data_IF_944120958753
#
_entry.id   IF_944120958753
#
_cell.length_a   1.000
_cell.length_b   1.000
_cell.length_c   1.000
_cell.angle_alpha   90.00
_cell.angle_beta   90.00
_cell.angle_gamma   90.00
#
_symmetry.space_group_name_H-M   'P 1'
#
loop_
_entity.id
_entity.type
_entity.pdbx_description
1 polymer ?
#
# COMPACT_ATOMS: atom_id res chain seq x y z
N UNK A 1 11.26 2.74 -4.89
CA UNK A 1 10.41 3.47 -4.76
C UNK A 1 8.90 3.23 -5.65
N UNK A 2 9.05 3.14 -6.76
CA UNK A 2 8.00 3.32 -7.71
C UNK A 2 7.15 1.40 -7.58
N UNK A 3 8.37 0.61 -7.93
CA UNK A 3 7.64 -0.96 -7.65
C UNK A 3 6.83 -1.00 -6.35
N UNK A 4 7.22 -0.77 -5.10
CA UNK A 4 6.41 -0.71 -4.09
C UNK A 4 5.77 0.22 -4.24
N UNK A 5 5.22 1.52 -4.69
CA UNK A 5 3.64 2.35 -5.12
C UNK A 5 2.68 1.32 -5.65
N UNK A 6 3.70 0.39 -6.66
CA UNK A 6 2.66 0.10 -8.06
C UNK A 6 1.88 -1.33 -7.45
N UNK A 7 3.12 -1.88 -6.44
CA UNK A 7 2.25 -2.99 -5.89
C UNK A 7 1.42 -2.73 -5.10
N UNK A 8 1.12 -1.43 -4.25
CA UNK A 8 0.11 -1.20 -3.27
C UNK A 8 -0.76 -0.17 -3.84
N UNK A 9 -0.86 0.25 -4.84
CA UNK A 9 -2.09 0.70 -5.93
C UNK A 9 -2.78 -0.67 -6.20
N UNK A 10 -2.18 -1.81 -6.44
CA UNK A 10 -2.75 -2.76 -7.04
C UNK A 10 -3.19 -3.57 -5.99
N UNK A 11 -3.01 -3.33 -4.91
CA UNK A 11 -3.52 -4.47 -3.54
C UNK A 11 -4.78 -3.44 -3.39
N UNK A 12 -4.66 -2.50 -3.05
CA UNK A 12 -5.75 -1.68 -2.88
C UNK A 12 -7.31 -1.34 -3.53
N UNK A 13 -6.62 -2.12 -5.12
CA UNK A 13 -7.76 -2.29 -6.40
C UNK A 13 -8.53 -3.93 -5.97
N UNK A 14 -7.44 -4.53 -5.45
CA UNK A 14 -8.81 -5.61 -4.86
C UNK A 14 -9.37 -6.07 -3.57
N UNK A 15 -8.59 -4.92 -2.44
CA UNK A 15 -9.45 -4.85 -1.19
C UNK A 15 -10.80 -3.78 -1.66
N UNK A 16 -10.88 -2.68 -2.44
CA UNK A 16 -11.67 -2.18 -3.01
C UNK A 16 -12.81 -2.40 -3.08
N UNK A 17 -12.64 -3.81 -3.93
CA UNK A 17 -13.54 -4.98 -4.46
C UNK A 17 -14.30 -5.49 -2.94
N UNK A 18 -13.53 -6.12 -2.41
CA UNK A 18 -14.01 -6.76 -1.23
C UNK A 18 -14.90 -5.99 0.20
N UNK A 19 -13.93 -4.39 0.12
CA UNK A 19 -14.95 -3.81 1.01
C UNK A 19 -16.12 -3.39 0.30
N UNK A 20 -16.30 -3.05 -1.13
CA UNK A 20 -17.50 -2.88 -1.80
C UNK A 20 -18.23 -4.05 -1.32
N UNK A 21 -18.19 -5.47 -0.82
CA UNK A 21 -19.20 -6.52 -0.31
C UNK A 21 -19.28 -6.48 1.22
N UNK A 22 -18.33 -5.73 1.80
CA UNK A 22 -18.63 -6.04 3.29
C UNK A 22 -17.67 -7.07 3.73
N UNK A 23 -16.77 -7.37 2.77
CA UNK A 23 -15.66 -8.04 3.34
C UNK A 23 -14.64 -7.42 3.48
N UNK A 24 -13.60 -7.85 4.68
CA UNK A 24 -12.96 -7.21 5.52
C UNK A 24 -11.90 -8.40 5.93
N UNK A 25 -10.21 -7.67 5.33
CA UNK A 25 -9.15 -9.07 5.18
C UNK A 25 -9.10 -8.96 6.81
N UNK A 26 -8.68 -8.42 7.54
CA UNK A 26 -8.42 -8.50 9.06
C UNK A 26 -6.72 -8.91 9.30
N UNK A 27 -6.27 -9.82 8.31
CA UNK A 27 -4.54 -10.15 8.09
C UNK A 27 -4.16 -10.34 7.29
N UNK A 28 -4.21 -9.08 6.35
CA UNK A 28 -2.72 -8.15 5.51
C UNK A 28 -1.51 -8.80 6.36
N UNK A 29 -1.16 -9.21 5.47
CA UNK A 29 0.61 -9.00 5.58
C UNK A 29 1.33 -9.64 4.18
N UNK A 30 2.53 -9.72 4.60
CA UNK A 30 3.61 -9.78 3.25
C UNK A 30 3.36 -11.39 2.67
N UNK A 31 3.14 -12.55 3.24
CA UNK A 31 2.57 -13.69 3.18
C UNK A 31 1.72 -13.96 2.39
N UNK A 32 0.48 -13.19 2.87
CA UNK A 32 -0.79 -13.28 1.95
C UNK A 32 -1.06 -12.47 1.04
N UNK A 33 -0.09 -12.23 0.04
CA UNK A 33 -0.13 -11.41 -0.90
C UNK A 33 1.07 -12.03 -1.85
N UNK A 34 0.07 -12.66 -2.68
CA UNK A 34 1.45 -13.50 -4.00
C UNK A 34 0.82 -12.64 -5.11
N UNK A 35 2.22 -12.90 -5.96
CA UNK A 35 3.00 -12.19 -7.09
C UNK A 35 2.63 -12.69 -8.56
N UNK A 36 1.52 -12.70 -9.09
CA UNK A 36 1.16 -13.65 -10.16
C UNK A 36 1.82 -12.64 -11.58
N UNK A 37 2.62 -13.26 -12.17
CA UNK A 37 3.00 -12.16 -13.94
C UNK A 37 3.86 -10.59 -13.36
N UNK A 38 4.12 -10.58 -11.80
CA UNK A 38 4.42 -8.86 -11.31
C UNK A 38 3.20 -8.13 -10.76
N UNK A 39 1.86 -8.98 -10.81
CA UNK A 39 0.58 -8.36 -10.37
C UNK A 39 0.38 -9.05 -9.06
N UNK A 40 -0.05 -8.13 -7.96
CA UNK A 40 -0.07 -8.79 -6.43
C UNK A 40 -1.92 -8.80 -6.70
N UNK A 41 -1.83 -9.98 -5.84
CA UNK A 41 -3.00 -11.40 -5.78
C UNK A 41 -3.39 -11.37 -3.91
N UNK A 42 -4.60 -10.88 -3.72
CA UNK A 42 -4.58 -11.20 -2.32
C UNK A 42 -5.41 -12.45 -2.15
N UNK A 43 -4.66 -13.37 -1.03
CA UNK A 43 -5.41 -14.64 -0.92
C UNK A 43 -5.29 -14.70 0.98
N UNK A 44 -5.63 -15.94 1.70
CA UNK A 44 -6.01 -16.42 2.89
C UNK A 44 -7.10 -15.25 3.27
N UNK A 45 -8.08 -15.16 2.69
CA UNK A 45 -9.50 -14.54 3.34
C UNK A 45 -9.86 -15.46 4.46
N UNK A 46 -9.71 -16.61 4.94
CA UNK A 46 -10.46 -17.53 5.30
C UNK A 46 -9.95 -17.49 7.40
N UNK A 47 -9.65 -16.08 7.43
CA UNK A 47 -9.28 -16.21 9.42
C UNK A 47 -9.87 -14.95 9.77
N UNK A 48 -10.92 -14.27 9.24
CA UNK A 48 -11.29 -12.96 9.27
C UNK A 48 -12.18 -12.91 10.31
N UNK A 49 -12.63 -14.22 11.15
CA UNK A 49 -13.45 -14.14 12.71
C UNK A 49 -12.78 -14.48 13.72
N UNK A 50 -11.18 -14.40 13.62
CA UNK A 50 -10.82 -15.17 15.08
C UNK A 50 -9.75 -14.79 15.69
N UNK A 51 -9.22 -13.33 14.96
CA UNK A 51 -8.32 -12.63 15.44
C UNK A 51 -8.35 -11.82 17.10
N UNK A 52 -8.89 -12.30 17.52
CA UNK A 52 -8.44 -11.56 19.03
C UNK A 52 -7.13 -12.55 18.93
N UNK A 53 -5.81 -11.46 19.54
CA UNK A 53 -4.47 -12.05 19.63
C UNK A 53 -5.31 -13.14 20.43
N UNK A 54 -5.05 -14.07 20.72
CA UNK A 54 -5.70 -14.90 21.92
C UNK A 54 -3.76 -15.62 22.74
N UNK A 55 -4.25 -15.77 23.75
CA UNK A 55 -3.26 -16.45 24.71
C UNK A 55 -2.34 -17.64 23.70
N UNK A 56 -3.14 -18.14 23.11
CA UNK A 56 -2.75 -19.78 21.74
C UNK A 56 -1.90 -18.93 20.83
N UNK A 57 -2.24 -17.95 20.03
CA UNK A 57 -1.13 -17.10 19.42
C UNK A 57 0.16 -17.06 19.94
N UNK A 58 0.03 -16.37 20.80
CA UNK A 58 1.31 -15.62 21.96
C UNK A 58 2.38 -17.12 22.15
N UNK A 59 1.72 -18.12 22.49
CA UNK A 59 2.33 -19.63 23.07
C UNK A 59 2.86 -19.96 22.05
N UNK A 60 2.44 -19.66 20.76
CA UNK A 60 3.09 -20.37 19.21
C UNK A 60 4.35 -19.26 18.88
N UNK A 61 4.37 -18.12 19.67
CA UNK A 61 5.47 -17.50 19.53
C UNK A 61 5.26 -16.84 17.70
N UNK A 62 4.08 -16.37 17.49
CA UNK A 62 3.86 -15.66 16.87
C UNK A 62 3.87 -14.02 16.21
N UNK A 63 4.88 -13.18 16.49
CA UNK A 63 4.76 -12.31 16.34
C UNK A 63 3.63 -11.23 15.72
N UNK A 64 2.67 -10.35 16.28
CA UNK A 64 1.32 -9.60 15.40
C UNK A 64 2.29 -8.50 14.59
N UNK A 65 3.38 -8.42 14.10
CA UNK A 65 3.83 -7.18 13.59
C UNK A 65 2.90 -6.50 12.66
N UNK A 66 2.27 -6.92 11.49
CA UNK A 66 0.89 -6.48 11.23
C UNK A 66 -0.32 -5.69 11.59
N UNK A 67 -0.47 -6.36 13.20
CA UNK A 67 -1.69 -5.98 13.63
C UNK A 67 -2.23 -4.30 14.36
N UNK A 68 -3.12 -3.98 13.24
CA UNK A 68 -3.71 -2.83 13.94
C UNK A 68 -4.06 -2.55 15.05
N UNK A 69 -3.64 -1.80 16.14
CA UNK A 69 -3.99 -1.51 17.14
C UNK A 69 -5.44 -1.74 17.81
N UNK A 70 -6.48 -1.79 16.80
CA UNK A 70 -8.09 -1.91 17.66
C UNK A 70 -7.98 -3.70 17.54
N UNK A 71 -6.86 -4.63 16.83
CA UNK A 71 -6.91 -5.83 17.25
C UNK A 71 -6.05 -6.45 18.17
N UNK A 72 -5.58 -5.48 18.79
CA UNK A 72 -5.23 -5.51 20.18
C UNK A 72 -5.72 -5.11 21.58
N UNK A 73 -6.07 -4.04 21.16
CA UNK A 73 -7.47 -3.76 22.06
C UNK A 73 -8.67 -2.75 21.96
N UNK A 74 -9.63 -2.75 22.78
CA UNK A 74 -10.54 -2.39 21.88
C UNK A 74 -10.70 -0.94 22.54
N UNK A 75 -10.08 -0.20 22.88
CA UNK A 75 -9.54 0.87 23.17
C UNK A 75 -9.46 1.93 21.97
N UNK A 76 -9.13 1.23 20.95
CA UNK A 76 -8.56 2.06 19.88
C UNK A 76 -9.98 1.55 18.84
N UNK A 77 -10.78 1.25 19.20
CA UNK A 77 -12.32 1.16 18.34
C UNK A 77 -12.43 -0.74 17.78
N UNK A 78 -13.16 -0.64 17.08
CA UNK A 78 -13.40 -1.69 16.18
C UNK A 78 -12.95 -2.09 15.19
N UNK A 79 -12.82 -3.38 14.92
CA UNK A 79 -12.53 -3.78 13.12
C UNK A 79 -13.18 -3.50 12.15
N UNK A 80 -12.44 -2.80 11.31
CA UNK A 80 -13.46 -2.09 10.33
C UNK A 80 -12.56 -2.29 9.04
N UNK A 81 -12.93 -1.92 7.71
CA UNK A 81 -12.05 -1.24 6.36
C UNK A 81 -10.85 -0.89 6.86
N UNK A 82 -10.77 -0.04 7.75
CA UNK A 82 -9.67 0.51 8.05
C UNK A 82 -8.51 -0.10 9.12
N UNK A 83 -8.96 -1.34 9.44
CA UNK A 83 -7.90 -2.32 10.19
C UNK A 83 -7.08 -2.96 8.91
N UNK A 84 -7.66 -3.22 7.47
CA UNK A 84 -6.65 -3.59 6.59
C UNK A 84 -5.81 -2.38 5.97
N UNK A 85 -6.41 -1.11 6.11
CA UNK A 85 -5.38 0.40 5.72
C UNK A 85 -4.54 0.31 6.51
N UNK A 86 -4.50 -0.36 8.02
CA UNK A 86 -3.08 -0.11 8.93
C UNK A 86 -1.79 -1.21 8.20
N UNK A 87 -2.48 -2.79 8.03
CA UNK A 87 -1.81 -3.51 7.09
C UNK A 87 -1.19 -3.00 6.27
N UNK A 88 -1.47 -2.40 5.51
CA UNK A 88 -1.17 -1.87 4.27
C UNK A 88 -0.53 -0.96 4.49
N UNK A 89 -0.47 -0.52 5.77
CA UNK A 89 0.54 1.02 5.78
C UNK A 89 1.99 -0.01 6.45
N UNK A 90 1.58 -0.31 7.42
CA UNK A 90 2.88 -1.46 7.72
C UNK A 90 3.50 -1.96 6.49
N UNK A 91 2.84 -3.42 5.85
CA UNK A 91 3.76 -3.26 4.64
C UNK A 91 4.30 -2.57 3.53
N UNK A 92 3.44 -1.78 3.60
CA UNK A 92 4.45 -0.19 2.59
C UNK A 92 5.74 0.23 3.10
N UNK A 93 5.69 0.41 4.56
CA UNK A 93 6.70 0.65 5.42
C UNK A 93 7.72 -0.13 5.53
N UNK A 94 7.40 -1.59 5.66
CA UNK A 94 8.21 -2.68 5.56
C UNK A 94 9.10 -2.19 3.87
N UNK A 95 8.57 -2.59 2.59
CA UNK A 95 8.69 -2.45 1.42
C UNK A 95 10.11 -1.52 1.46
N UNK A 96 9.39 -0.34 1.79
CA UNK A 96 10.19 0.70 2.01
C UNK A 96 11.52 0.85 2.41
N UNK A 97 11.19 0.61 3.57
CA UNK A 97 12.43 0.61 4.74
C UNK A 97 13.18 -0.97 5.24
N UNK A 98 13.15 -1.75 4.46
CA UNK A 98 13.21 -3.53 5.17
C UNK A 98 13.31 -3.49 6.25
N UNK A 99 12.49 -3.25 7.34
CA UNK A 99 12.13 -2.90 8.56
C UNK A 99 10.41 -2.82 9.04
N UNK A 100 9.89 -3.53 9.94
CA UNK A 100 9.05 -3.38 10.15
C UNK A 100 8.58 -2.11 11.15
N UNK A 101 7.59 -1.31 10.99
CA UNK A 101 7.29 -0.14 11.93
C UNK A 101 7.38 0.37 13.31
N UNK A 102 7.09 -1.35 13.81
CA UNK A 102 7.50 -1.51 15.45
C UNK A 102 8.18 -2.47 15.50
N UNK A 103 8.95 -2.65 16.24
CA UNK A 103 10.20 -4.12 16.57
C UNK A 103 9.87 -4.34 18.41
N UNK A 104 10.47 -5.45 18.93
CA UNK A 104 10.59 -6.12 19.94
C UNK A 104 10.84 -6.96 20.15
N UNK A 105 11.76 -7.30 21.30
CA UNK A 105 12.09 -8.71 21.19
C UNK A 105 11.32 -9.96 21.43
N UNK A 106 10.21 -10.06 22.01
CA UNK A 106 8.75 -10.52 22.34
C UNK A 106 7.45 -9.98 21.75
N UNK A 107 6.37 -10.74 21.58
CA UNK A 107 5.30 -10.32 20.73
C UNK A 107 4.44 -9.40 21.93
N UNK A 108 4.71 -9.42 22.69
CA UNK A 108 4.05 -8.57 24.36
C UNK A 108 4.94 -7.41 24.02
N UNK A 109 5.80 -6.85 23.81
CA UNK A 109 7.17 -5.68 22.98
C UNK A 109 6.26 -5.01 22.29
N UNK A 110 6.55 -5.86 20.88
CA UNK A 110 5.27 -5.13 20.05
C UNK A 110 4.14 -5.22 20.09
N UNK A 111 3.28 -5.73 20.76
CA UNK A 111 1.83 -5.02 21.30
C UNK A 111 2.12 -4.00 21.80
N UNK A 112 3.06 -3.75 22.66
CA UNK A 112 2.68 -2.82 23.53
C UNK A 112 3.86 -1.21 22.83
N UNK A 113 4.50 -1.55 21.42
CA UNK A 113 4.89 -0.75 20.52
C UNK A 113 4.10 -0.08 19.70
N UNK A 114 3.26 -0.83 19.43
CA UNK A 114 1.83 -0.60 18.91
C UNK A 114 0.91 0.13 19.26
N UNK A 115 1.05 0.14 20.49
CA UNK A 115 -0.37 0.74 21.09
C UNK A 115 0.21 2.08 21.23
N UNK A 116 1.50 2.02 22.30
CA UNK A 116 2.11 3.26 23.03
C UNK A 116 3.01 4.15 22.35
N UNK A 117 3.52 3.69 21.08
CA UNK A 117 4.70 4.42 20.01
C UNK A 117 3.92 4.95 19.02
N UNK A 118 4.77 5.81 18.48
CA UNK A 118 4.24 6.41 16.69
C UNK A 118 5.71 5.78 16.21
N UNK A 119 5.68 5.27 15.08
CA UNK A 119 6.98 4.44 14.11
C UNK A 119 7.68 5.49 13.39
N UNK A 120 9.41 6.01 13.42
CA UNK A 120 10.17 6.52 12.92
C UNK A 120 9.35 6.86 11.22
N UNK A 121 9.06 8.19 10.52
CA UNK A 121 9.01 7.73 9.47
C UNK A 121 9.70 7.51 8.66
N UNK A 122 9.86 6.43 7.42
CA UNK A 122 10.06 5.94 6.78
C UNK A 122 11.26 6.55 5.61
N UNK A 123 11.78 7.72 5.48
CA UNK A 123 12.62 8.85 5.30
C UNK A 123 14.05 8.79 6.17
N UNK A 124 13.63 8.63 7.54
CA UNK A 124 14.39 8.71 8.27
C UNK A 124 15.75 7.54 8.50
N UNK A 125 15.01 6.00 7.68
CA UNK A 125 15.48 4.82 7.42
C UNK A 125 16.27 4.91 5.77
N UNK A 126 15.22 5.18 5.24
CA UNK A 126 15.43 4.98 3.72
C UNK A 126 14.99 6.62 2.80
N UNK A 127 16.17 7.63 3.02
CA UNK A 127 15.82 8.93 2.50
C UNK A 127 15.16 9.10 1.07
N UNK A 128 15.46 8.05 0.15
CA UNK A 128 14.38 8.42 -1.34
C UNK A 128 12.81 7.81 -0.65
N UNK A 129 12.07 7.45 0.96
CA UNK A 129 10.92 7.13 1.04
C UNK A 129 10.43 8.50 1.48
N UNK A 130 10.86 9.84 1.19
CA UNK A 130 10.23 10.87 1.93
C UNK A 130 8.97 11.26 1.56
N UNK A 131 8.80 11.03 0.11
CA UNK A 131 7.34 11.78 -1.00
C UNK A 131 6.52 10.73 -0.20
N UNK A 132 6.76 9.43 0.36
CA UNK A 132 6.15 8.49 1.09
C UNK A 132 5.54 8.64 2.25
N UNK A 133 6.36 8.88 2.93
CA UNK A 133 6.34 9.60 4.72
C UNK A 133 4.32 9.86 4.62
N UNK A 134 4.28 10.72 4.43
CA UNK A 134 2.50 11.55 4.61
C UNK A 134 1.49 10.16 4.07
N UNK A 135 1.63 9.41 2.95
CA UNK A 135 0.82 8.28 2.85
C UNK A 135 1.43 6.92 3.81
N UNK A 136 2.24 6.81 3.76
CA UNK A 136 2.54 5.85 5.11
C UNK A 136 2.26 5.61 6.35
N UNK A 137 2.41 7.30 7.02
CA UNK A 137 2.72 7.87 8.49
C UNK A 137 0.70 7.83 8.67
N UNK A 138 0.12 8.39 7.48
CA UNK A 138 -1.67 8.33 7.73
C UNK A 138 -2.35 6.91 7.94
N UNK A 139 -1.75 6.01 7.20
CA UNK A 139 -1.86 4.62 7.04
C UNK A 139 -1.77 3.96 8.86
N UNK A 140 -0.61 4.82 9.05
CA UNK A 140 0.18 4.59 10.52
C UNK A 140 -0.82 4.96 12.15
N UNK A 141 -1.99 6.00 11.61
CA UNK A 141 -2.06 6.66 12.78
C UNK A 141 -3.17 5.54 13.31
N UNK A 142 -2.32 5.71 15.08
CA UNK A 142 -3.68 4.93 15.95
C UNK A 142 -5.00 5.12 16.08
N UNK A 143 -5.84 6.27 15.99
CA UNK A 143 -6.56 6.68 15.72
C UNK A 143 -7.73 6.46 14.37
N UNK A 144 -8.58 5.65 14.33
CA UNK A 144 -8.80 4.78 12.85
C UNK A 144 -9.55 6.28 12.33
N UNK A 145 -10.12 7.41 13.24
CA UNK A 145 -10.50 8.26 12.48
C UNK A 145 -9.62 9.70 11.62
N UNK A 146 -8.54 9.64 12.20
CA UNK A 146 -7.38 9.73 11.62
C UNK A 146 -6.32 9.01 10.13
N UNK A 147 -6.91 8.18 9.98
CA UNK A 147 -6.42 7.24 8.61
C UNK A 147 -7.02 7.36 7.57
N UNK A 148 -6.73 7.19 6.57
CA UNK A 148 -7.66 7.36 5.26
C UNK A 148 -8.93 6.36 5.47
N UNK A 149 -10.39 6.98 4.99
CA UNK A 149 -11.75 6.50 5.35
C UNK A 149 -11.92 5.63 4.90
N UNK A 150 -11.13 5.42 3.43
CA UNK A 150 -11.31 4.23 2.39
C UNK A 150 -10.18 4.02 1.78
N UNK A 151 -9.72 2.47 1.45
CA UNK A 151 -8.61 1.79 0.56
C UNK A 151 -8.95 2.81 -0.90
N UNK A 152 -10.40 3.22 -1.19
CA UNK A 152 -9.88 4.31 -2.47
C UNK A 152 -9.43 5.68 -2.18
N UNK A 153 -9.61 6.36 -0.82
CA UNK A 153 -8.86 7.34 -0.59
C UNK A 153 -6.99 7.03 -0.59
N UNK A 154 -6.90 5.67 0.22
CA UNK A 154 -5.29 5.62 0.00
C UNK A 154 -4.79 5.62 -1.33
N UNK A 155 -6.15 4.74 -2.25
CA UNK A 155 -5.28 4.52 -3.62
C UNK A 155 -5.29 5.54 -4.58
N UNK A 156 -5.80 6.81 -4.20
CA UNK A 156 -5.47 8.16 -4.57
C UNK A 156 -4.20 8.77 -4.56
N UNK A 157 -3.98 8.85 -3.20
CA UNK A 157 -3.00 9.74 -2.81
C UNK A 157 -1.72 8.78 -3.50
N UNK A 158 -1.97 7.14 -3.71
CA UNK A 158 -0.41 6.89 -3.95
C UNK A 158 -0.09 7.00 -5.48
N UNK A 159 -1.61 6.96 -6.23
CA UNK A 159 -1.51 7.55 -7.70
C UNK A 159 -1.10 8.71 -7.92
N UNK A 160 -0.97 9.65 -7.19
CA UNK A 160 -0.62 10.86 -7.20
C UNK A 160 0.69 10.89 -7.09
N UNK A 161 1.51 9.63 -5.97
CA UNK A 161 3.05 10.20 -6.58
C UNK A 161 3.36 9.02 -7.55
N UNK A 162 2.99 7.57 -7.91
CA UNK A 162 3.52 7.41 -9.23
C UNK A 162 3.11 8.35 -10.64
N UNK A 163 2.03 9.05 -10.69
CA UNK A 163 1.93 10.08 -11.68
C UNK A 163 3.28 11.08 -11.88
N UNK A 164 3.25 11.82 -10.86
CA UNK A 164 4.32 12.55 -10.46
C UNK A 164 5.43 12.02 -10.99
N UNK A 165 6.22 10.75 -10.65
CA UNK A 165 7.05 9.87 -10.72
C UNK A 165 7.17 9.53 -11.98
N UNK A 166 6.27 8.93 -12.55
CA UNK A 166 6.31 8.61 -13.90
C UNK A 166 6.13 9.82 -15.14
N UNK A 167 5.66 10.54 -14.81
CA UNK A 167 5.27 11.81 -15.80
C UNK A 167 7.09 12.52 -15.92
N UNK A 168 7.49 12.58 -14.59
CA UNK A 168 8.91 13.01 -14.78
C UNK A 168 9.95 12.33 -15.70
N UNK A 169 9.66 10.61 -15.09
CA UNK A 169 10.41 9.74 -16.05
C UNK A 169 10.46 9.78 -17.31
N UNK A 170 8.80 10.15 -17.83
CA UNK A 170 8.80 9.67 -19.13
C UNK A 170 9.25 11.14 -19.80
N UNK A 171 9.32 12.52 -19.36
CA UNK A 171 9.96 13.83 -20.27
C UNK A 171 11.26 13.08 -20.31
N UNK A 172 12.08 12.48 -19.33
CA UNK A 172 13.69 12.27 -19.26
C UNK A 172 13.95 11.35 -20.38
N UNK A 173 13.12 10.55 -20.65
CA UNK A 173 13.11 9.38 -21.75
C UNK A 173 13.14 9.75 -22.94
N UNK A 174 11.80 11.04 -22.89
CA UNK A 174 11.48 11.81 -24.81
C UNK A 174 12.85 12.60 -25.14
N UNK A 175 13.53 12.95 -23.93
CA UNK A 175 14.38 14.21 -24.35
C UNK A 175 15.63 13.44 -24.51
N UNK A 176 15.70 12.19 -24.32
CA UNK A 176 16.90 10.98 -24.83
C UNK A 176 16.64 9.96 -25.46
N UNK A 177 15.16 10.17 -26.68
CA UNK A 177 15.04 9.49 -27.34
C UNK A 177 15.06 8.08 -27.23
N UNK A 178 14.86 7.83 -26.17
CA UNK A 178 14.63 6.05 -25.66
C UNK A 178 13.06 5.73 -25.68
N UNK A 179 12.46 5.53 -26.99
CA UNK A 179 11.43 5.10 -27.22
C UNK A 179 10.67 4.15 -25.87
N UNK A 180 11.92 2.87 -25.83
CA UNK A 180 11.25 1.65 -25.08
C UNK A 180 10.75 2.29 -24.01
N UNK A 181 11.16 3.29 -22.80
CA UNK A 181 11.12 3.63 -21.40
C UNK A 181 10.25 4.40 -21.90
N UNK A 182 9.77 5.73 -22.91
CA UNK A 182 9.31 6.36 -23.01
C UNK A 182 7.32 5.38 -23.48
N UNK A 183 7.64 4.57 -23.80
CA UNK A 183 5.96 3.66 -24.37
C UNK A 183 6.11 3.43 -22.88
N UNK A 184 6.68 2.60 -22.09
CA UNK A 184 6.71 2.38 -20.90
C UNK A 184 6.09 3.23 -19.75
N UNK A 185 6.68 4.24 -19.60
CA UNK A 185 6.20 4.94 -18.48
C UNK A 185 4.85 5.99 -19.31
N UNK A 186 4.82 6.12 -20.39
CA UNK A 186 3.17 6.51 -21.36
C UNK A 186 2.33 5.59 -20.61
N UNK A 187 2.10 3.99 -21.23
CA UNK A 187 1.82 3.02 -20.57
C UNK A 187 0.86 2.96 -19.06
N UNK A 188 2.45 3.14 -18.21
CA UNK A 188 2.11 3.08 -16.90
C UNK A 188 0.76 4.60 -16.41
N UNK A 189 1.45 5.01 -17.09
CA UNK A 189 0.33 6.93 -16.66
C UNK A 189 -1.09 6.25 -17.27
N UNK A 190 -1.30 6.10 -18.70
CA UNK A 190 -2.38 4.96 -19.25
C UNK A 190 -3.20 4.20 -17.52
N UNK A 191 -2.76 3.17 -17.70
CA UNK A 191 -3.05 2.30 -16.94
C UNK A 191 -3.44 2.86 -15.27
N UNK A 192 -2.80 3.74 -14.65
CA UNK A 192 -2.89 4.50 -13.94
C UNK A 192 -4.28 5.51 -13.42
N UNK A 193 -4.59 5.97 -14.82
CA UNK A 193 -5.75 6.86 -14.77
C UNK A 193 -7.34 6.05 -15.35
N UNK A 194 -7.03 4.90 -15.99
CA UNK A 194 -7.88 4.17 -16.03
C UNK A 194 -8.35 3.45 -14.96
N UNK A 195 -7.35 2.74 -13.97
CA UNK A 195 -8.23 2.08 -13.03
C UNK A 195 -9.11 2.81 -12.11
N UNK A 196 -8.15 4.67 -12.09
CA UNK A 196 -8.92 5.67 -11.45
C UNK A 196 -10.34 6.30 -11.78
N UNK A 197 -10.70 5.55 -13.51
CA UNK A 197 -11.90 6.09 -14.29
C UNK A 197 -12.07 7.74 -14.57
N UNK A 198 -10.42 7.34 -14.48
CA UNK A 198 -10.09 9.35 -15.56
C UNK A 198 -10.09 9.32 -17.06
N UNK A 199 -11.09 8.93 -17.40
CA UNK A 199 -11.28 8.37 -18.69
C UNK A 199 -10.31 9.44 -19.62
N UNK A 200 -10.71 11.25 -19.87
CA UNK A 200 -10.04 12.22 -20.57
C UNK A 200 -8.63 11.79 -20.31
N UNK A 201 -8.03 11.75 -19.41
CA UNK A 201 -6.41 11.23 -18.80
C UNK A 201 -5.88 10.28 -19.58
N UNK A 202 -6.58 8.90 -19.56
CA UNK A 202 -6.43 7.90 -20.19
C UNK A 202 -6.41 8.12 -21.39
N UNK A 203 -7.35 8.72 -22.28
CA UNK A 203 -7.70 8.37 -23.53
C UNK A 203 -5.94 9.26 -24.10
N UNK A 204 -5.63 10.30 -23.63
CA UNK A 204 -4.61 11.24 -23.78
C UNK A 204 -3.25 10.27 -23.60
N UNK A 205 -3.43 9.53 -23.14
CA UNK A 205 -2.12 8.89 -22.51
C UNK A 205 -1.91 7.73 -23.56
N UNK A 206 -3.42 6.88 -24.08
CA UNK A 206 -3.48 5.81 -24.95
C UNK A 206 -2.89 6.52 -26.49
N UNK A 207 -3.49 7.89 -26.75
CA UNK A 207 -3.36 8.71 -27.78
C UNK A 207 -1.25 8.80 -28.24
N UNK A 208 -0.74 9.56 -26.72
CA UNK A 208 0.06 9.57 -26.86
C UNK A 208 1.20 8.32 -26.93
N UNK A 209 0.49 7.25 -26.72
CA UNK A 209 1.73 6.34 -26.66
C UNK A 209 1.54 5.22 -28.11
N UNK A 210 0.97 5.44 -29.02
CA UNK A 210 0.21 5.18 -30.28
C UNK A 210 1.38 6.75 -31.14
N UNK A 211 1.57 7.84 -30.89
CA UNK A 211 2.12 8.70 -31.05
C UNK A 211 4.21 8.30 -31.17
N UNK A 212 4.18 8.01 -29.86
CA UNK A 212 5.95 7.32 -29.26
C UNK A 212 6.09 6.17 -30.17
N UNK A 213 5.36 5.05 -30.61
CA UNK A 213 5.14 3.95 -31.22
C UNK A 213 5.71 3.80 -32.64
N UNK A 214 5.00 4.67 -33.34
CA UNK A 214 4.68 5.02 -34.55
C UNK A 214 5.43 6.39 -35.62
N UNK A 215 6.20 7.49 -34.43
CA UNK A 215 7.32 8.20 -35.35
C UNK A 215 8.47 7.68 -35.39
N UNK A 216 8.96 6.52 -36.13
CA UNK A 216 9.97 6.20 -36.49
C UNK A 216 10.23 6.36 -38.01
#
# INVERSE_FOLDING_TARGET
MKISAWILFNICEGLKYAHSKSIIHQDLKPQNILLKEGIPKISDWGLSKVSTISGTSLLGGYTPLYAAPEQISKKFGKKDARTDIWQLGAIFYEIVTGKTPFEGDDPVMVMSSIMMEDPEPPSSINPEAEKLDPIIMKCLEKKQEKRYQSVSELQRDIAGFLRIDYTESLRISISRNDVRRSAFYCGELFIVHLKLGEMENAYKYASDLLYILCSR
#
